data_IF_561918419872
#
_entry.id   IF_561918419872
#
_cell.length_a   1.000
_cell.length_b   1.000
_cell.length_c   1.000
_cell.angle_alpha   90.00
_cell.angle_beta   90.00
_cell.angle_gamma   90.00
#
_symmetry.space_group_name_H-M   'P 1'
#
loop_
_entity.id
_entity.type
_entity.pdbx_description
1 polymer ?
#
# COMPACT_ATOMS: atom_id res chain seq x y z
N UNK A 1 -8.70 -15.52 15.62
CA UNK A 1 -7.69 -15.38 16.70
C UNK A 1 -7.69 -13.71 16.83
N UNK A 2 -8.01 -12.94 17.61
CA UNK A 2 -8.36 -11.58 17.46
C UNK A 2 -6.83 -11.06 18.59
N UNK A 3 -6.08 -10.01 17.97
CA UNK A 3 -5.02 -9.80 18.90
C UNK A 3 -5.92 -8.63 19.36
N UNK A 4 -5.35 -7.84 20.40
CA UNK A 4 -5.86 -6.86 21.05
C UNK A 4 -4.92 -6.20 21.86
N UNK A 5 -4.18 -4.75 21.35
CA UNK A 5 -2.72 -4.06 21.54
C UNK A 5 -3.41 -3.49 22.69
N UNK A 6 -3.48 -3.55 23.90
CA UNK A 6 -3.33 -2.89 24.84
C UNK A 6 -2.76 -0.86 25.10
N UNK A 7 -3.32 -0.45 24.44
CA UNK A 7 -3.68 1.05 24.56
C UNK A 7 -3.29 1.54 26.23
N UNK A 8 -2.07 2.67 25.97
CA UNK A 8 -2.53 3.18 27.38
C UNK A 8 -3.68 4.14 27.86
N UNK A 9 -4.82 3.39 28.53
CA UNK A 9 -5.80 4.43 28.82
C UNK A 9 -5.99 5.75 29.78
N UNK A 10 -4.38 5.84 30.48
CA UNK A 10 -4.38 6.88 31.41
C UNK A 10 -4.60 8.00 30.86
N UNK A 11 -4.27 8.75 29.27
CA UNK A 11 -4.54 9.74 28.60
C UNK A 11 -6.43 10.24 28.56
N UNK A 12 -7.22 9.51 28.27
CA UNK A 12 -8.48 9.85 28.10
C UNK A 12 -9.42 10.08 29.26
N UNK A 13 -8.42 9.76 30.41
CA UNK A 13 -9.27 10.39 31.66
C UNK A 13 -9.79 12.01 32.11
N UNK A 14 -9.32 12.49 31.53
CA UNK A 14 -9.37 14.34 31.80
C UNK A 14 -11.11 14.93 30.63
N UNK A 15 -11.52 14.13 30.34
CA UNK A 15 -12.78 14.75 28.96
C UNK A 15 -13.79 14.64 29.28
N UNK A 16 -14.18 13.55 29.95
CA UNK A 16 -15.46 13.12 30.18
C UNK A 16 -16.14 13.14 31.86
N UNK A 17 -16.96 13.94 31.95
CA UNK A 17 -17.93 14.15 33.09
C UNK A 17 -18.63 13.13 33.18
N UNK A 18 -19.34 12.29 32.90
CA UNK A 18 -20.19 11.17 32.69
C UNK A 18 -19.03 9.71 33.30
N UNK A 19 -18.88 9.44 34.73
CA UNK A 19 -17.78 8.09 34.72
C UNK A 19 -18.83 7.06 34.58
N UNK A 20 -20.23 7.21 34.60
CA UNK A 20 -20.93 5.84 34.70
C UNK A 20 -20.79 4.75 33.24
N UNK A 21 -20.52 6.07 32.29
CA UNK A 21 -20.15 5.02 30.66
C UNK A 21 -18.98 5.04 30.50
N UNK A 22 -18.02 5.17 31.19
CA UNK A 22 -16.51 4.84 31.16
C UNK A 22 -16.51 3.22 31.91
N UNK A 23 -17.28 3.87 33.55
CA UNK A 23 -17.50 2.31 34.25
C UNK A 23 -17.52 1.14 33.59
N UNK A 24 -19.09 1.17 32.79
CA UNK A 24 -19.64 0.15 32.27
C UNK A 24 -19.00 -0.01 31.06
N UNK A 25 -18.04 0.48 29.99
CA UNK A 25 -17.21 -0.29 29.18
C UNK A 25 -16.20 -0.62 29.68
N UNK A 26 -15.45 -0.71 30.95
CA UNK A 26 -14.36 -1.09 32.17
C UNK A 26 -14.96 -2.09 32.39
N UNK A 27 -16.26 -2.56 32.77
CA UNK A 27 -16.95 -3.64 33.16
C UNK A 27 -17.23 -4.47 32.14
N UNK A 28 -17.55 -4.37 30.87
CA UNK A 28 -17.78 -5.28 29.60
C UNK A 28 -15.99 -5.63 29.00
N UNK A 29 -15.18 -4.81 29.25
CA UNK A 29 -14.08 -4.87 28.65
C UNK A 29 -13.35 -6.54 29.60
N UNK A 30 -13.59 -6.10 31.11
CA UNK A 30 -13.31 -7.33 32.08
C UNK A 30 -13.80 -8.38 31.47
N UNK A 31 -15.23 -8.22 31.31
CA UNK A 31 -16.27 -9.42 31.37
C UNK A 31 -15.62 -9.86 30.08
N UNK A 32 -14.87 -9.26 29.00
CA UNK A 32 -14.50 -10.22 27.77
C UNK A 32 -13.44 -11.01 27.57
N UNK A 33 -12.50 -9.87 28.80
CA UNK A 33 -11.26 -10.18 28.43
C UNK A 33 -11.22 -11.57 29.90
N UNK A 34 -11.94 -12.09 30.53
CA UNK A 34 -12.54 -13.37 31.69
C UNK A 34 -12.66 -14.21 30.18
N UNK A 35 -13.68 -13.68 29.43
CA UNK A 35 -14.41 -14.86 28.34
C UNK A 35 -13.43 -15.33 27.80
N UNK A 36 -12.21 -14.30 27.47
CA UNK A 36 -11.41 -15.10 26.44
C UNK A 36 -9.92 -14.81 26.72
N UNK A 37 -10.14 -15.08 27.91
CA UNK A 37 -8.42 -14.89 28.47
C UNK A 37 -7.38 -16.50 28.49
N UNK A 38 -8.47 -17.51 28.25
CA UNK A 38 -7.43 -18.87 28.28
C UNK A 38 -7.27 -18.68 26.20
N UNK A 39 -7.76 -17.65 25.88
CA UNK A 39 -7.54 -18.18 23.92
C UNK A 39 -6.66 -16.64 23.65
N UNK A 40 -6.66 -15.95 24.77
CA UNK A 40 -5.56 -14.93 24.30
C UNK A 40 -4.09 -15.01 24.50
N UNK A 41 -3.34 -14.90 23.59
CA UNK A 41 -1.86 -15.17 23.73
C UNK A 41 -1.41 -13.72 23.63
N UNK A 42 -0.72 -13.37 24.80
CA UNK A 42 0.24 -11.89 24.57
C UNK A 42 1.51 -12.34 23.94
N UNK A 43 1.82 -11.50 23.17
CA UNK A 43 3.04 -11.61 21.73
C UNK A 43 3.60 -10.31 22.33
N UNK A 44 4.70 -10.49 23.01
CA UNK A 44 5.43 -9.34 22.65
C UNK A 44 6.54 -8.95 21.74
N UNK A 45 6.54 -9.19 21.01
CA UNK A 45 7.38 -9.58 19.34
C UNK A 45 6.72 -8.44 18.69
N UNK A 46 4.76 -8.66 18.86
CA UNK A 46 4.00 -7.81 18.16
C UNK A 46 3.90 -5.95 18.40
N UNK A 47 4.80 -6.06 18.26
CA UNK A 47 4.73 -3.99 18.35
C UNK A 47 3.97 -3.09 17.87
N UNK A 48 3.46 -2.28 17.57
CA UNK A 48 3.11 -1.45 17.16
C UNK A 48 3.51 -1.30 15.71
N UNK A 49 5.01 -1.28 15.63
CA UNK A 49 5.80 -1.08 14.07
C UNK A 49 5.97 -1.98 13.56
N UNK A 50 5.63 -3.58 14.19
CA UNK A 50 5.79 -4.91 13.34
C UNK A 50 4.50 -5.09 12.50
N UNK A 51 3.56 -4.78 13.22
CA UNK A 51 2.08 -4.94 13.03
C UNK A 51 0.96 -3.77 12.64
N UNK A 52 2.32 -2.77 11.95
CA UNK A 52 1.72 -1.81 10.63
C UNK A 52 2.65 -1.47 9.98
N UNK A 53 2.01 -0.59 8.83
CA UNK A 53 2.88 0.02 7.74
C UNK A 53 4.01 0.51 7.77
N UNK A 54 4.19 0.92 9.11
CA UNK A 54 5.10 2.09 9.68
C UNK A 54 6.61 0.95 8.91
N UNK A 55 7.16 0.06 9.25
CA UNK A 55 8.10 -0.67 8.71
C UNK A 55 8.50 -0.64 7.44
N UNK A 56 6.96 -0.63 6.83
CA UNK A 56 7.36 -0.97 5.13
C UNK A 56 7.90 0.57 4.96
N UNK A 57 7.78 1.35 5.49
CA UNK A 57 8.23 3.21 5.15
C UNK A 57 9.64 2.84 4.28
N UNK A 58 10.56 2.67 4.76
CA UNK A 58 11.93 2.47 4.81
C UNK A 58 12.12 0.78 3.52
N UNK A 59 11.61 0.40 3.53
CA UNK A 59 11.50 -0.99 2.79
C UNK A 59 11.71 -0.79 1.40
N UNK A 60 12.78 -1.15 0.64
CA UNK A 60 12.26 -1.01 -1.00
C UNK A 60 11.14 -2.12 -1.51
N UNK A 61 10.28 -1.22 -2.72
CA UNK A 61 9.51 -1.63 -3.06
C UNK A 61 8.27 -1.21 -2.66
N UNK A 62 7.99 -1.79 -1.15
CA UNK A 62 6.79 -1.50 -0.43
C UNK A 62 6.62 0.17 0.41
N UNK A 63 7.32 0.54 0.37
CA UNK A 63 7.39 2.40 0.32
C UNK A 63 6.61 3.14 -0.97
N UNK A 64 6.81 2.44 -2.08
CA UNK A 64 6.53 3.07 -3.26
C UNK A 64 4.93 3.86 -2.78
N UNK A 65 3.98 2.77 -2.59
CA UNK A 65 2.59 2.97 -2.43
C UNK A 65 2.26 3.36 -0.24
N UNK A 66 1.88 4.44 -0.35
CA UNK A 66 1.71 4.76 1.24
C UNK A 66 -0.24 3.95 1.46
N UNK A 67 -0.26 2.88 1.91
CA UNK A 67 -0.85 2.28 2.24
C UNK A 67 -1.28 2.17 3.92
N UNK A 68 -2.20 2.73 4.65
CA UNK A 68 -2.58 3.21 5.95
C UNK A 68 -3.18 1.66 6.44
N UNK A 69 -3.39 1.10 5.99
CA UNK A 69 -4.47 -0.11 5.94
C UNK A 69 -3.29 -1.21 6.12
N UNK A 70 -2.33 -1.32 5.54
CA UNK A 70 -1.14 -2.59 5.20
C UNK A 70 -0.22 -2.71 6.41
N UNK A 71 -0.18 -3.65 6.64
CA UNK A 71 1.04 -4.61 7.77
C UNK A 71 2.39 -4.50 7.35
N UNK A 72 3.26 -4.69 8.32
CA UNK A 72 4.47 -4.88 7.86
C UNK A 72 5.39 -6.58 7.04
N UNK A 73 6.17 -5.87 5.89
CA UNK A 73 6.70 -7.61 5.78
C UNK A 73 7.38 -8.23 7.19
N UNK A 74 8.18 -7.44 7.69
CA UNK A 74 8.70 -8.46 9.04
C UNK A 74 7.40 -8.98 9.72
N UNK A 75 6.04 -8.63 9.62
CA UNK A 75 4.79 -9.26 10.33
C UNK A 75 4.79 -10.84 9.82
N UNK A 76 4.19 -10.75 8.23
CA UNK A 76 4.84 -12.06 7.26
C UNK A 76 5.76 -13.23 7.63
N UNK A 77 7.05 -12.61 7.81
CA UNK A 77 8.01 -13.30 8.36
C UNK A 77 7.72 -13.50 9.23
N UNK A 78 8.12 -13.27 10.33
CA UNK A 78 7.16 -13.89 11.93
C UNK A 78 6.73 -14.55 11.89
N UNK A 79 4.89 -14.60 11.36
CA UNK A 79 4.13 -15.42 11.02
C UNK A 79 4.56 -16.74 10.72
N UNK A 80 5.36 -16.63 9.15
CA UNK A 80 5.93 -17.36 8.63
C UNK A 80 6.62 -18.38 8.87
N UNK A 81 7.69 -18.04 10.02
CA UNK A 81 8.64 -18.72 10.60
C UNK A 81 7.95 -19.02 12.50
N UNK A 82 7.21 -18.45 12.86
CA UNK A 82 6.34 -19.01 14.00
C UNK A 82 5.56 -20.08 13.40
N UNK A 83 4.49 -20.21 12.54
CA UNK A 83 4.01 -21.53 12.07
C UNK A 83 4.92 -22.47 11.61
N UNK A 84 6.49 -22.50 11.31
CA UNK A 84 6.96 -23.31 10.42
C UNK A 84 6.63 -23.31 9.00
N UNK A 85 6.06 -22.43 7.91
CA UNK A 85 5.88 -22.28 6.96
C UNK A 85 6.91 -22.20 6.27
N UNK A 86 7.47 -23.22 5.73
CA UNK A 86 9.13 -23.43 5.06
C UNK A 86 8.21 -23.38 3.62
N UNK A 87 7.62 -24.03 2.86
CA UNK A 87 7.45 -24.11 1.38
C UNK A 87 6.03 -24.22 1.37
N UNK A 88 5.24 -23.66 0.08
CA UNK A 88 3.88 -24.09 -0.64
C UNK A 88 3.15 -23.11 -1.08
N UNK A 89 2.24 -22.81 -1.10
CA UNK A 89 1.06 -21.88 -1.85
C UNK A 89 0.41 -21.11 -0.87
N UNK A 90 0.49 -19.78 -0.81
CA UNK A 90 -0.22 -18.66 0.27
C UNK A 90 -1.14 -18.02 -0.25
N UNK A 91 -2.41 -18.08 0.01
CA UNK A 91 -3.59 -17.19 -0.16
C UNK A 91 -4.17 -16.24 1.07
N UNK A 92 -3.75 -14.41 0.09
CA UNK A 92 -4.27 -13.63 0.97
C UNK A 92 -5.35 -13.16 0.14
N UNK A 93 -6.35 -13.59 1.17
CA UNK A 93 -7.75 -13.47 0.53
C UNK A 93 -8.27 -11.44 0.60
N UNK A 94 -7.69 -10.86 1.38
CA UNK A 94 -7.60 -9.49 1.45
C UNK A 94 -6.16 -8.80 1.24
N UNK A 95 -6.07 -9.13 -0.30
CA UNK A 95 -4.29 -8.59 -0.41
C UNK A 95 -3.59 -6.91 -0.56
N UNK A 96 -4.91 -6.18 -0.69
CA UNK A 96 -4.57 -4.74 -0.52
C UNK A 96 -3.37 -4.18 -1.06
N UNK A 97 -2.26 -4.12 -0.74
CA UNK A 97 -0.83 -3.63 -1.26
C UNK A 97 -0.22 -4.64 -1.75
N UNK A 98 -0.50 -6.16 -1.61
CA UNK A 98 0.32 -7.48 -1.59
C UNK A 98 1.51 -7.32 -0.57
N UNK A 99 1.85 -7.09 0.31
CA UNK A 99 2.54 -7.23 1.69
C UNK A 99 2.86 -8.56 1.70
N UNK A 100 1.71 -9.32 1.73
CA UNK A 100 1.88 -10.70 2.54
C UNK A 100 2.65 -11.74 0.80
N UNK A 101 2.03 -10.99 -0.14
CA UNK A 101 2.22 -12.16 -1.66
C UNK A 101 3.56 -11.37 -1.74
N UNK A 102 4.32 -10.35 -1.60
CA UNK A 102 5.72 -10.29 -2.36
C UNK A 102 6.45 -10.75 -1.11
N UNK A 103 6.51 -10.65 0.70
CA UNK A 103 6.97 -11.17 1.35
C UNK A 103 7.18 -12.86 1.33
N UNK A 104 6.14 -13.41 0.99
CA UNK A 104 6.01 -14.96 0.77
C UNK A 104 6.41 -15.45 -0.46
N UNK A 105 6.76 -14.52 -1.43
CA UNK A 105 7.26 -15.12 -2.74
C UNK A 105 8.79 -14.94 -2.83
N UNK A 106 8.95 -13.48 -1.81
CA UNK A 106 10.62 -13.70 -1.61
C UNK A 106 11.07 -14.65 -0.81
N UNK A 107 10.58 -14.82 -0.22
CA UNK A 107 10.84 -16.69 0.78
C UNK A 107 10.74 -17.83 0.00
N UNK A 108 10.56 -17.86 -1.46
CA UNK A 108 10.39 -18.94 -2.23
C UNK A 108 9.09 -19.90 -1.72
N UNK A 109 8.09 -18.77 -1.14
CA UNK A 109 6.41 -19.51 -1.52
C UNK A 109 5.35 -18.72 -2.10
N UNK A 110 4.51 -19.96 -3.43
CA UNK A 110 3.96 -18.93 -4.49
C UNK A 110 2.73 -18.62 -3.18
N UNK A 111 2.50 -17.56 -4.20
CA UNK A 111 1.25 -16.86 -3.58
C UNK A 111 0.60 -16.20 -4.43
N UNK A 112 -0.81 -16.02 -3.84
CA UNK A 112 -1.75 -15.76 -4.29
C UNK A 112 -2.96 -14.51 -4.05
N UNK A 113 -3.51 -13.77 -4.48
CA UNK A 113 -3.95 -12.98 -3.49
C UNK A 113 -5.15 -12.41 -4.67
N UNK A 114 -6.44 -12.02 -3.46
CA UNK A 114 -7.88 -11.33 -3.92
C UNK A 114 -7.53 -10.04 -3.23
N UNK A 115 -7.83 -9.22 -4.34
CA UNK A 115 -8.48 -7.54 -4.35
C UNK A 115 -9.21 -7.31 -5.25
N UNK A 116 -10.28 -6.66 -3.94
CA UNK A 116 -11.52 -5.94 -5.07
C UNK A 116 -11.05 -4.58 -4.69
N UNK A 117 -10.18 -3.62 -4.64
CA UNK A 117 -9.96 -2.44 -5.16
C UNK A 117 -9.10 -2.17 -6.10
N UNK A 118 -9.58 -1.23 -7.05
CA UNK A 118 -8.60 -0.86 -8.47
C UNK A 118 -7.51 -0.56 -8.09
N UNK A 119 -7.16 0.10 -7.03
CA UNK A 119 -6.25 0.88 -6.30
C UNK A 119 -5.02 -0.31 -5.68
N UNK A 120 -5.29 -1.41 -5.38
CA UNK A 120 -4.87 -2.53 -4.76
C UNK A 120 -4.33 -3.16 -6.04
N UNK A 121 -4.91 -3.88 -6.69
CA UNK A 121 -5.22 -4.24 -7.92
C UNK A 121 -3.80 -3.76 -8.66
N UNK A 122 -3.45 -2.16 -8.77
CA UNK A 122 -2.51 -1.67 -9.78
C UNK A 122 -1.58 -1.29 -8.70
N UNK A 123 -1.82 -1.49 -7.82
CA UNK A 123 -0.19 -1.60 -6.85
C UNK A 123 0.40 -2.98 -6.97
N UNK A 124 -0.31 -3.99 -6.96
CA UNK A 124 0.51 -4.81 -7.26
C UNK A 124 0.58 -5.33 -8.59
N UNK A 125 -0.03 -5.56 -9.37
CA UNK A 125 0.40 -5.97 -10.68
C UNK A 125 1.56 -4.85 -11.25
N UNK A 126 2.11 -3.20 -11.01
CA UNK A 126 3.07 -2.83 -10.85
C UNK A 126 4.54 -3.00 -9.95
N UNK A 127 3.96 -4.02 -8.96
CA UNK A 127 4.96 -4.49 -7.95
C UNK A 127 5.32 -5.85 -9.17
N UNK A 128 4.96 -6.27 -9.48
CA UNK A 128 5.16 -7.99 -10.20
C UNK A 128 5.80 -7.61 -11.47
N UNK A 129 5.32 -6.47 -12.17
CA UNK A 129 6.27 -6.50 -13.46
C UNK A 129 7.35 -5.55 -13.25
N UNK A 130 7.56 -4.73 -11.90
CA UNK A 130 8.84 -4.09 -11.89
C UNK A 130 9.70 -5.66 -11.16
N UNK A 131 9.67 -6.71 -10.27
CA UNK A 131 10.05 -7.60 -10.16
C UNK A 131 10.40 -8.95 -11.20
N UNK A 132 9.98 -8.62 -11.80
CA UNK A 132 9.85 -9.62 -13.50
C UNK A 132 10.76 -9.65 -14.16
N UNK A 133 10.86 -10.68 -15.27
CA UNK A 133 12.30 -10.91 -16.31
C UNK A 133 12.55 -9.27 -16.72
N UNK A 134 11.58 -8.31 -17.46
CA UNK A 134 11.98 -7.13 -17.78
C UNK A 134 11.93 -6.09 -17.04
N UNK A 135 12.50 -6.05 -15.80
CA UNK A 135 12.78 -5.11 -15.54
C UNK A 135 13.51 -4.04 -15.49
N UNK A 136 14.55 -4.43 -16.19
CA UNK A 136 15.80 -3.82 -16.90
C UNK A 136 15.31 -2.63 -17.93
N UNK A 137 14.18 -2.91 -18.42
CA UNK A 137 13.89 -2.53 -19.53
C UNK A 137 12.51 -1.26 -18.79
N UNK A 138 12.17 -1.90 -18.35
CA UNK A 138 10.83 -0.52 -17.32
C UNK A 138 11.88 0.48 -16.75
N UNK A 139 13.22 -0.02 -16.48
CA UNK A 139 14.12 0.76 -15.89
C UNK A 139 14.70 2.06 -16.57
N UNK A 140 15.52 1.34 -17.59
CA UNK A 140 15.07 2.13 -18.91
C UNK A 140 14.47 3.32 -19.42
N UNK A 141 13.04 2.89 -19.52
CA UNK A 141 11.92 3.94 -19.91
C UNK A 141 11.75 4.56 -18.91
N UNK A 142 11.30 4.49 -17.64
CA UNK A 142 11.55 5.00 -16.48
C UNK A 142 12.93 6.40 -16.56
N UNK A 143 13.79 6.34 -16.98
CA UNK A 143 15.00 6.40 -17.15
C UNK A 143 14.55 7.97 -18.34
N UNK A 144 14.34 7.27 -19.47
CA UNK A 144 13.89 7.94 -20.53
C UNK A 144 12.84 9.41 -20.46
N UNK A 145 11.54 8.88 -19.71
CA UNK A 145 10.33 9.75 -18.87
C UNK A 145 11.17 10.68 -17.95
N UNK A 146 12.20 10.40 -17.14
CA UNK A 146 12.88 11.50 -16.28
C UNK A 146 13.64 12.15 -16.55
N UNK A 147 14.18 11.65 -17.67
CA UNK A 147 14.80 12.64 -18.66
C UNK A 147 14.84 13.81 -19.61
N UNK A 148 13.22 13.11 -20.17
CA UNK A 148 12.77 13.85 -21.27
C UNK A 148 12.00 14.99 -20.90
N UNK A 149 11.51 14.58 -19.67
CA UNK A 149 10.01 15.14 -18.97
C UNK A 149 8.98 14.95 -20.23
N UNK A 150 8.65 13.80 -20.87
CA UNK A 150 7.54 13.80 -21.64
C UNK A 150 6.25 14.77 -21.11
N UNK A 151 5.62 14.45 -20.17
CA UNK A 151 4.94 14.96 -19.64
C UNK A 151 4.35 16.86 -20.02
N UNK A 152 5.71 17.38 -20.21
CA UNK A 152 6.29 18.59 -20.56
C UNK A 152 6.05 19.09 -22.36
N UNK A 153 6.63 18.22 -23.01
CA UNK A 153 7.03 17.86 -24.12
C UNK A 153 5.55 17.77 -25.08
N UNK A 154 5.00 16.96 -25.01
CA UNK A 154 4.00 16.51 -25.54
C UNK A 154 2.91 17.10 -26.16
N UNK A 155 2.04 16.77 -27.25
CA UNK A 155 1.58 17.98 -27.75
C UNK A 155 -0.52 17.54 -27.71
N UNK A 156 -0.44 16.50 -26.66
CA UNK A 156 -2.10 16.48 -26.13
C UNK A 156 -2.57 16.03 -25.00
N UNK A 157 -3.61 16.27 -24.83
CA UNK A 157 -4.11 15.76 -23.32
C UNK A 157 -5.33 14.63 -23.30
N UNK A 158 -5.33 14.21 -22.38
CA UNK A 158 -6.43 12.59 -21.95
C UNK A 158 -7.24 13.16 -20.83
N UNK A 159 -8.59 13.67 -21.06
CA UNK A 159 -9.38 13.57 -19.75
C UNK A 159 -9.63 12.66 -18.73
N UNK A 160 -9.80 12.70 -18.07
CA UNK A 160 -10.17 11.37 -16.77
C UNK A 160 -11.35 12.33 -15.84
N UNK A 161 -12.22 11.27 -15.33
CA UNK A 161 -13.11 11.22 -14.73
C UNK A 161 -13.06 12.08 -13.35
N UNK A 162 -13.10 13.05 -13.12
CA UNK A 162 -13.61 13.72 -11.97
C UNK A 162 -14.98 13.26 -11.06
N UNK A 163 -14.88 13.09 -9.80
CA UNK A 163 -15.92 12.88 -9.36
C UNK A 163 -16.12 14.03 -8.35
N UNK A 164 -16.97 14.04 -8.30
CA UNK A 164 -17.91 15.02 -7.39
C UNK A 164 -17.31 15.74 -6.41
N UNK A 165 -16.72 14.72 -5.34
CA UNK A 165 -15.87 14.93 -4.03
C UNK A 165 -14.90 15.68 -4.23
N UNK A 166 -13.97 15.37 -5.44
CA UNK A 166 -13.22 15.70 -5.76
C UNK A 166 -12.19 16.67 -6.62
N UNK A 167 -13.75 17.41 -7.23
CA UNK A 167 -13.86 18.32 -8.44
C UNK A 167 -12.87 19.45 -7.46
N UNK A 168 -11.72 20.07 -8.38
CA UNK A 168 -11.26 21.36 -7.68
C UNK A 168 -10.05 20.55 -6.71
N UNK A 169 -10.02 19.08 -6.69
CA UNK A 169 -8.40 18.94 -5.93
C UNK A 169 -7.09 19.24 -6.61
N UNK A 170 -7.25 19.81 -7.85
CA UNK A 170 -5.98 19.99 -8.42
C UNK A 170 -5.88 21.42 -8.66
N UNK A 171 -4.41 22.20 -8.66
CA UNK A 171 -4.86 23.59 -9.40
C UNK A 171 -4.84 22.74 -11.41
N UNK A 172 -5.10 24.15 -11.57
CA UNK A 172 -5.53 24.13 -12.98
C UNK A 172 -3.90 23.59 -14.01
N UNK A 173 -2.89 24.20 -13.33
CA UNK A 173 -1.39 23.36 -13.95
C UNK A 173 -1.57 22.34 -13.48
N UNK A 174 -1.54 21.68 -12.34
CA UNK A 174 -1.58 20.29 -12.00
C UNK A 174 -2.16 19.97 -12.75
N UNK A 175 -3.68 19.82 -12.94
CA UNK A 175 -4.74 19.18 -13.60
C UNK A 175 -4.28 19.06 -15.33
N UNK A 176 -4.00 20.07 -15.77
CA UNK A 176 -3.53 20.05 -17.47
C UNK A 176 -1.96 19.32 -17.49
N UNK A 177 -1.22 18.84 -16.38
CA UNK A 177 -0.13 18.13 -16.40
C UNK A 177 -0.14 16.70 -16.07
N UNK A 178 -1.35 16.38 -15.51
CA UNK A 178 -1.93 15.09 -15.19
C UNK A 178 -2.39 14.78 -16.36
N UNK A 179 -3.54 15.12 -16.96
CA UNK A 179 -4.14 14.88 -18.88
C UNK A 179 -3.13 14.97 -19.69
N UNK A 180 -1.81 15.67 -19.68
CA UNK A 180 -0.91 15.41 -20.27
C UNK A 180 -0.35 13.71 -20.05
N UNK A 181 0.28 14.06 -19.20
CA UNK A 181 0.77 12.50 -18.81
C UNK A 181 0.38 11.37 -19.26
N UNK A 182 -1.09 11.41 -18.32
CA UNK A 182 -2.05 10.28 -19.15
C UNK A 182 -2.34 10.50 -20.60
N UNK A 183 -2.45 11.50 -21.60
CA UNK A 183 -1.92 11.55 -23.52
C UNK A 183 -0.51 10.88 -23.33
N UNK A 184 0.50 10.77 -22.59
CA UNK A 184 1.75 10.40 -23.22
C UNK A 184 2.00 8.83 -22.70
N UNK A 185 0.98 8.36 -21.69
CA UNK A 185 1.09 6.96 -21.49
C UNK A 185 0.16 6.26 -22.27
N UNK A 186 -0.50 6.47 -23.52
CA UNK A 186 -1.33 5.99 -24.49
C UNK A 186 -0.36 4.75 -25.63
N UNK A 187 1.33 5.70 -25.26
CA UNK A 187 2.25 5.28 -26.40
C UNK A 187 3.02 4.46 -25.68
N UNK A 188 2.98 4.53 -24.61
CA UNK A 188 3.81 3.30 -23.96
C UNK A 188 3.21 1.76 -24.41
N UNK A 189 4.42 0.90 -24.22
CA UNK A 189 4.28 -0.67 -24.43
C UNK A 189 3.06 -0.96 -22.71
N UNK A 190 2.44 -1.73 -22.76
CA UNK A 190 1.42 -2.35 -21.31
C UNK A 190 2.36 -2.29 -19.84
N UNK A 191 3.50 -2.70 -19.60
CA UNK A 191 4.16 -3.20 -18.60
C UNK A 191 4.77 -1.54 -18.55
N UNK A 192 5.40 -0.91 -19.31
CA UNK A 192 5.73 0.18 -19.22
C UNK A 192 4.51 1.38 -18.43
N UNK A 193 3.47 1.36 -18.83
CA UNK A 193 1.91 1.66 -19.10
C UNK A 193 2.06 1.57 -17.17
N UNK A 194 1.85 0.67 -17.65
CA UNK A 194 1.12 -0.17 -15.95
C UNK A 194 1.61 0.54 -15.03
N UNK A 195 3.40 0.28 -14.66
CA UNK A 195 4.18 1.26 -14.08
C UNK A 195 4.08 2.42 -13.26
N UNK A 196 4.23 3.23 -14.94
CA UNK A 196 4.17 4.68 -14.91
C UNK A 196 2.99 5.34 -14.64
N UNK A 197 1.82 4.89 -15.04
CA UNK A 197 0.44 4.88 -14.08
C UNK A 197 0.29 5.00 -12.61
N UNK A 198 1.09 3.71 -12.25
CA UNK A 198 1.23 3.65 -10.56
C UNK A 198 1.53 4.85 -9.93
N UNK A 199 2.96 5.09 -10.92
CA UNK A 199 3.81 6.08 -10.49
C UNK A 199 3.17 7.73 -10.03
N UNK A 200 2.00 7.59 -11.14
CA UNK A 200 1.27 8.69 -10.97
C UNK A 200 0.02 8.83 -9.75
N UNK A 201 -0.21 7.65 -9.85
CA UNK A 201 -1.28 7.19 -8.50
C UNK A 201 -0.78 7.44 -7.00
N UNK A 202 1.06 7.11 -6.95
CA UNK A 202 1.87 7.28 -5.85
C UNK A 202 1.82 8.95 -5.64
N UNK A 203 1.72 9.85 -6.20
CA UNK A 203 1.59 11.07 -6.27
C UNK A 203 0.34 12.32 -6.09
N UNK A 204 -0.34 11.51 -6.55
CA UNK A 204 -2.05 12.45 -6.52
C UNK A 204 -2.23 12.66 -5.61
N UNK A 205 -1.93 12.11 -3.90
CA UNK A 205 -2.39 12.81 -2.81
C UNK A 205 -1.74 14.32 -2.44
N UNK A 206 0.10 13.90 -2.77
CA UNK A 206 0.94 15.20 -2.75
C UNK A 206 0.90 16.08 -3.61
N UNK A 207 0.16 16.63 -4.72
CA UNK A 207 0.17 17.37 -5.48
C UNK A 207 -1.12 17.71 -5.23
N UNK A 208 -2.28 17.43 -4.59
CA UNK A 208 -3.58 17.93 -4.50
C UNK A 208 -3.71 18.82 -3.40
N UNK A 209 -4.83 19.56 -3.57
CA UNK A 209 -5.31 20.09 -2.16
C UNK A 209 -5.93 19.57 -1.25
N UNK A 210 -6.16 18.01 -1.59
CA UNK A 210 -6.91 17.42 -0.23
C UNK A 210 -5.71 16.39 0.55
N UNK A 211 -6.31 16.06 1.54
CA UNK A 211 -5.68 15.20 2.45
C UNK A 211 -7.09 13.84 2.52
N UNK A 212 -6.22 12.70 2.66
CA UNK A 212 -7.67 11.41 3.42
C UNK A 212 -7.28 11.23 5.20
N UNK A 213 -8.02 12.23 5.50
CA UNK A 213 -8.52 11.76 7.40
C UNK A 213 -9.03 10.62 7.45
N UNK A 214 -8.81 9.45 7.72
CA UNK A 214 -9.34 8.73 7.91
C UNK A 214 -10.72 8.51 7.08
N UNK A 215 -12.14 8.27 7.24
CA UNK A 215 -13.03 8.18 6.33
C UNK A 215 -13.87 9.52 5.63
N UNK A 216 -12.69 11.03 6.08
CA UNK A 216 -13.30 12.59 5.75
C UNK A 216 -11.83 12.24 4.80
N UNK A 217 -12.23 13.26 3.43
CA UNK A 217 -11.45 13.88 3.03
C UNK A 217 -10.90 15.57 3.16
N UNK A 218 -10.12 15.86 3.90
CA UNK A 218 -9.99 17.14 4.34
C UNK A 218 -9.27 17.96 3.13
N UNK A 219 -9.63 19.49 3.24
CA UNK A 219 -9.37 20.33 2.15
C UNK A 219 -8.41 21.64 2.66
N UNK A 220 -7.54 21.97 1.96
CA UNK A 220 -6.37 23.13 1.85
C UNK A 220 -7.58 24.03 1.79
N UNK A 221 -6.80 25.38 2.23
CA UNK A 221 -7.31 26.28 2.26
C UNK A 221 -7.68 26.80 1.00
N UNK A 222 -6.07 26.46 0.15
CA UNK A 222 -5.81 27.02 -1.11
C UNK A 222 -6.99 26.58 -1.59
N UNK A 223 -7.55 25.81 -2.14
CA UNK A 223 -8.27 25.25 -2.85
C UNK A 223 -9.82 25.73 -2.94
N UNK A 224 -9.88 27.14 -2.03
CA UNK A 224 -11.12 27.54 -2.32
C UNK A 224 -12.21 27.42 -1.77
N UNK A 225 -12.46 25.68 -1.68
CA UNK A 225 -13.71 25.00 -1.57
C UNK A 225 -14.18 25.32 0.20
N UNK A 226 -13.65 25.61 0.96
CA UNK A 226 -14.10 26.15 2.32
C UNK A 226 -13.65 27.63 2.98
N UNK A 227 -14.66 28.09 3.58
CA UNK A 227 -14.51 29.07 4.25
C UNK A 227 -15.32 29.21 5.20
N UNK A 228 -14.37 29.34 6.24
CA UNK A 228 -14.82 29.60 7.85
C UNK A 228 -13.32 29.90 8.55
N UNK A 229 -13.65 29.82 10.17
CA UNK A 229 -12.49 30.25 10.67
C UNK A 229 -11.76 29.36 11.07
N UNK A 230 -12.45 27.72 10.77
CA UNK A 230 -11.02 26.60 11.39
C UNK A 230 -10.65 26.38 9.49
N UNK A 231 -9.52 26.95 8.93
CA UNK A 231 -8.91 26.57 7.44
C UNK A 231 -7.73 25.33 8.38
N UNK A 232 -7.96 24.40 7.04
CA UNK A 232 -6.95 23.33 7.29
C UNK A 232 -5.53 23.89 6.37
N UNK A 233 -4.46 23.83 6.99
CA UNK A 233 -3.62 23.86 6.11
C UNK A 233 -2.50 22.55 5.96
N UNK A 234 -2.70 22.02 4.52
CA UNK A 234 -1.84 20.42 4.55
C UNK A 234 -0.37 20.97 4.99
N UNK A 235 0.40 21.96 4.62
CA UNK A 235 1.66 21.99 4.57
C UNK A 235 1.95 21.86 3.19
N UNK A 236 3.21 21.49 2.63
CA UNK A 236 3.63 22.21 1.11
C UNK A 236 2.50 20.61 0.08
N UNK A 237 2.44 21.50 -0.72
CA UNK A 237 2.05 20.70 -1.96
C UNK A 237 3.14 20.99 -3.07
N UNK A 238 3.58 19.78 -3.67
CA UNK A 238 4.60 19.62 -4.32
C UNK A 238 4.05 20.11 -5.60
N UNK A 239 4.74 20.28 -6.66
CA UNK A 239 4.74 20.36 -8.08
C UNK A 239 4.35 19.10 -8.84
N UNK A 240 3.43 19.05 -9.80
CA UNK A 240 3.40 17.95 -10.57
C UNK A 240 5.00 17.26 -11.05
N UNK A 241 6.06 18.35 -11.50
CA UNK A 241 7.22 17.76 -11.84
C UNK A 241 8.15 17.61 -10.76
N UNK A 242 8.07 18.10 -9.58
CA UNK A 242 8.74 17.65 -8.71
C UNK A 242 8.66 16.31 -7.70
N UNK A 243 7.21 16.11 -7.42
CA UNK A 243 6.15 14.85 -7.48
C UNK A 243 6.58 13.74 -7.72
N UNK A 244 6.61 14.10 -9.47
CA UNK A 244 6.57 12.45 -10.36
C UNK A 244 7.86 12.22 -10.57
N UNK A 245 8.88 13.46 -10.80
CA UNK A 245 10.40 13.04 -10.96
C UNK A 245 11.12 12.26 -9.70
N UNK A 246 10.51 12.63 -8.50
CA UNK A 246 10.84 11.81 -7.29
C UNK A 246 10.57 10.94 -7.58
N UNK A 247 9.42 10.38 -7.83
CA UNK A 247 8.80 8.75 -7.67
C UNK A 247 9.49 7.94 -8.51
N UNK A 248 9.37 8.26 -9.81
CA UNK A 248 10.11 8.04 -11.16
C UNK A 248 11.69 7.77 -10.33
N UNK A 249 12.32 8.22 -10.18
CA UNK A 249 13.75 8.16 -9.48
C UNK A 249 13.67 7.12 -8.47
N UNK A 250 12.77 6.84 -7.92
CA UNK A 250 12.79 6.12 -6.49
C UNK A 250 12.40 4.63 -6.73
N UNK A 251 11.56 4.26 -7.65
CA UNK A 251 11.10 2.89 -8.37
C UNK A 251 12.29 2.86 -9.32
N UNK A 252 12.42 3.39 -10.18
CA UNK A 252 14.09 2.68 -11.26
C UNK A 252 15.14 2.63 -10.18
N UNK A 253 15.29 3.28 -9.28
CA UNK A 253 16.23 2.91 -8.30
C UNK A 253 15.77 1.42 -7.60
N UNK A 254 14.84 1.27 -7.08
CA UNK A 254 14.58 0.14 -6.18
C UNK A 254 14.73 -0.90 -7.26
N UNK A 255 14.38 -0.66 -8.57
CA UNK A 255 14.24 -2.23 -9.56
C UNK A 255 15.73 -2.28 -10.19
N UNK A 256 16.52 -1.18 -10.08
CA UNK A 256 18.09 -1.19 -10.25
C UNK A 256 18.84 -2.08 -9.40
N UNK A 257 18.39 -1.97 -7.94
CA UNK A 257 18.99 -2.17 -6.84
C UNK A 257 18.77 -3.75 -6.17
N UNK A 258 18.10 -4.06 -7.30
CA UNK A 258 17.21 -5.50 -7.05
C UNK A 258 16.70 -6.06 -5.88
N UNK A 259 15.97 -6.91 -5.71
CA UNK A 259 15.62 -7.50 -4.37
C UNK A 259 15.68 -7.57 -3.04
N UNK A 260 16.93 -6.92 -3.27
CA UNK A 260 18.00 -7.60 -2.06
C UNK A 260 18.56 -6.26 -0.65
N UNK A 261 17.82 -5.97 -0.11
CA UNK A 261 18.49 -5.73 1.36
C UNK A 261 19.48 -6.69 1.32
N UNK A 262 20.58 -6.60 1.43
CA UNK A 262 21.86 -7.59 1.44
C UNK A 262 22.45 -6.37 2.32
N UNK A 263 21.74 -6.06 4.01
CA UNK A 263 22.46 -6.02 5.07
C UNK A 263 24.00 -6.42 4.76
N UNK A 264 25.32 -5.56 4.54
CA UNK A 264 26.70 -6.09 4.38
C UNK A 264 27.12 -7.20 5.26
N UNK A 265 26.25 -7.35 6.23
CA UNK A 265 26.74 -8.47 7.09
C UNK A 265 25.75 -9.78 7.28
N UNK A 266 24.84 -9.88 6.14
CA UNK A 266 23.97 -11.23 6.04
C UNK A 266 24.84 -11.94 5.58
N UNK A 267 25.28 -12.73 6.48
CA UNK A 267 26.25 -14.26 5.98
C UNK A 267 25.37 -15.03 4.94
N UNK A 268 26.19 -15.24 3.48
CA UNK A 268 25.59 -16.21 2.59
C UNK A 268 24.19 -16.90 2.83
N UNK A 269 22.96 -16.39 3.22
CA UNK A 269 22.18 -17.48 2.94
C UNK A 269 22.29 -17.99 1.32
N UNK A 270 21.27 -18.73 1.07
CA UNK A 270 21.37 -19.25 -0.60
C UNK A 270 20.51 -18.67 -1.10
N UNK A 271 20.53 -18.45 -2.28
CA UNK A 271 19.21 -17.75 -3.01
C UNK A 271 18.58 -18.43 -3.10
N UNK A 272 17.23 -17.82 -2.16
CA UNK A 272 16.35 -18.51 -2.40
C UNK A 272 15.32 -18.24 -3.74
N UNK A 273 15.36 -19.09 -4.82
CA UNK A 273 14.27 -18.51 -6.04
C UNK A 273 12.89 -18.16 -5.24
N UNK A 274 12.47 -16.76 -5.81
CA UNK A 274 11.51 -16.23 -5.28
C UNK A 274 10.14 -17.21 -6.15
N UNK A 275 9.09 -16.86 -5.61
CA UNK A 275 8.15 -17.86 -5.59
C UNK A 275 7.09 -17.19 -6.41
N UNK A 276 6.39 -17.85 -7.39
CA UNK A 276 4.95 -17.11 -7.89
C UNK A 276 4.17 -16.00 -7.49
N UNK A 277 3.93 -14.61 -8.01
CA UNK A 277 2.95 -14.23 -7.38
C UNK A 277 1.46 -13.91 -8.39
N UNK A 278 0.26 -14.22 -8.07
CA UNK A 278 -0.94 -13.80 -8.71
C UNK A 278 -1.81 -13.00 -8.18
N UNK A 279 -2.52 -12.51 -9.11
CA UNK A 279 -3.82 -12.02 -8.24
C UNK A 279 -4.94 -11.83 -9.01
N UNK A 280 -5.85 -12.46 -8.36
CA UNK A 280 -7.53 -12.64 -8.51
C UNK A 280 -7.65 -10.96 -8.39
N UNK A 281 -8.76 -10.68 -9.41
CA UNK A 281 -9.61 -9.40 -9.08
C UNK A 281 -10.88 -9.82 -9.03
N UNK A 282 -11.30 -9.08 -7.89
CA UNK A 282 -12.89 -9.47 -7.56
C UNK A 282 -12.77 -9.50 -6.01
N UNK A 283 -13.93 -9.72 -5.82
CA UNK A 283 -14.47 -9.78 -4.39
C UNK A 283 -14.14 -11.60 -4.04
N UNK A 284 -13.54 -11.67 -2.64
CA UNK A 284 -13.46 -13.07 -1.74
C UNK A 284 -14.46 -14.02 -1.65
N UNK A 285 -15.79 -13.08 -1.34
CA UNK A 285 -16.88 -14.08 -1.85
C UNK A 285 -17.48 -14.52 -2.97
N UNK A 286 -17.13 -14.28 -4.15
CA UNK A 286 -17.09 -14.67 -5.25
C UNK A 286 -16.36 -15.72 -5.68
N UNK A 287 -14.80 -15.25 -5.22
CA UNK A 287 -13.66 -16.16 -6.10
C UNK A 287 -13.49 -17.32 -5.06
N UNK A 288 -13.36 -16.94 -4.25
CA UNK A 288 -13.30 -18.45 -2.74
C UNK A 288 -14.06 -19.88 -2.86
N UNK A 289 -15.45 -19.56 -3.25
CA UNK A 289 -16.38 -20.36 -3.84
C UNK A 289 -16.07 -21.35 -5.08
N UNK A 290 -15.62 -20.56 -5.66
CA UNK A 290 -15.37 -21.42 -6.86
C UNK A 290 -13.96 -22.05 -6.47
N UNK A 291 -13.16 -21.86 -6.00
CA UNK A 291 -11.94 -22.18 -6.04
C UNK A 291 -11.55 -23.71 -5.02
N UNK A 292 -12.70 -23.75 -4.29
CA UNK A 292 -13.25 -24.74 -3.32
C UNK A 292 -13.46 -26.13 -3.94
N UNK A 293 -13.92 -25.64 -5.57
CA UNK A 293 -14.04 -27.18 -6.50
C UNK A 293 -12.80 -27.49 -7.21
N UNK A 294 -11.78 -26.71 -7.23
CA UNK A 294 -10.63 -27.36 -7.64
C UNK A 294 -9.86 -27.68 -6.59
N UNK A 295 -10.37 -29.27 -6.27
CA UNK A 295 -9.36 -29.83 -5.14
C UNK A 295 -7.52 -29.27 -5.49
N UNK A 296 -7.12 -28.61 -5.12
CA UNK A 296 -5.72 -28.35 -4.74
C UNK A 296 -5.14 -27.95 -3.49
N UNK A 297 -3.82 -28.49 -2.95
CA UNK A 297 -3.19 -28.46 -1.62
C UNK A 297 -3.00 -26.97 -1.22
N UNK A 298 -4.03 -26.12 -1.20
CA UNK A 298 -3.92 -24.52 -0.40
C UNK A 298 -4.13 -24.50 1.03
N UNK A 299 -3.08 -24.32 1.40
CA UNK A 299 -2.74 -24.24 3.13
C UNK A 299 -3.49 -22.57 3.41
N UNK A 300 -4.78 -22.27 3.83
CA UNK A 300 -5.34 -21.33 4.53
C UNK A 300 -4.53 -20.48 5.40
N UNK A 301 -3.95 -19.63 5.22
CA UNK A 301 -3.89 -18.78 6.72
C UNK A 301 -4.31 -17.14 6.27
N UNK A 302 -5.07 -16.86 7.29
CA UNK A 302 -5.52 -15.99 8.19
C UNK A 302 -7.30 -16.41 8.66
#
# INVERSE_FOLDING_TARGET
MTIIVAHNLKAAKEVCKDNSFLKKIEDLDTSLYKQFSNALVIDECLTRKLVSFQANKTCTHYRWYKYKEAFSADLIEYLLRKYNVNKGKILDPFAGAGTALFTCSSLGNDAEGIEVLPVGQKIIEANIIARGSQKRDIAARLEHWILQRIWNTGGGTKDFEILRITDGAYSKETDHKIKRFLYELECEEPEAKEVLLFALLCVLESISYTRKDGQYLRWDYRSGRRKGKNTFDKGKILSFDEAITKKLKEIKNDISLGSGNKDLFSLKEQEVRPGDVVILKGSCLDILPQASHKKSSMREFF
#
